data_IF_224772189619
#
_entry.id   IF_224772189619
#
_cell.length_a   1.000
_cell.length_b   1.000
_cell.length_c   1.000
_cell.angle_alpha   90.00
_cell.angle_beta   90.00
_cell.angle_gamma   90.00
#
_symmetry.space_group_name_H-M   'P 1'
#
loop_
_entity.id
_entity.type
_entity.pdbx_description
1 polymer ?
#
# COMPACT_ATOMS: atom_id res chain seq x y z
N UNK A 1 24.35 -7.41 11.27
CA UNK A 1 23.51 -5.69 11.35
C UNK A 1 22.66 -5.62 12.52
N UNK A 2 22.93 -4.50 13.34
CA UNK A 2 22.13 -4.23 14.29
C UNK A 2 20.85 -3.40 13.86
N UNK A 3 19.62 -3.34 14.54
CA UNK A 3 18.42 -2.25 13.89
C UNK A 3 17.34 -2.46 14.90
N UNK A 4 16.62 -1.03 14.86
CA UNK A 4 14.97 -0.92 15.60
C UNK A 4 14.19 -1.68 14.51
N UNK A 5 13.54 -2.57 15.36
CA UNK A 5 12.19 -2.98 14.60
C UNK A 5 11.15 -2.37 15.65
N UNK A 6 10.12 -1.21 13.94
CA UNK A 6 9.08 -0.82 14.96
C UNK A 6 8.02 -0.74 14.71
N UNK A 7 7.19 -1.81 15.35
CA UNK A 7 5.89 -2.57 15.06
C UNK A 7 4.58 -1.10 15.06
N UNK A 8 3.86 -0.65 13.92
CA UNK A 8 2.90 0.25 14.76
C UNK A 8 1.45 -0.34 13.64
N UNK A 9 0.31 -0.81 14.35
CA UNK A 9 -0.50 -0.60 14.09
C UNK A 9 -1.65 0.52 13.97
N UNK A 10 -2.75 0.69 12.64
CA UNK A 10 -3.61 1.57 12.92
C UNK A 10 -4.93 1.08 12.27
N UNK A 11 -6.16 0.93 13.59
CA UNK A 11 -7.16 0.19 13.44
C UNK A 11 -7.91 1.29 12.55
N UNK A 12 -8.66 1.12 11.80
CA UNK A 12 -10.00 1.70 10.57
C UNK A 12 -10.50 2.99 11.70
N UNK A 13 -10.61 2.32 13.21
CA UNK A 13 -11.62 3.34 14.06
C UNK A 13 -10.60 4.60 14.41
N UNK A 14 -9.39 4.72 13.57
CA UNK A 14 -8.34 5.49 14.22
C UNK A 14 -8.09 5.69 15.86
N UNK A 15 -8.60 5.05 16.74
CA UNK A 15 -8.73 4.51 18.25
C UNK A 15 -7.11 4.10 18.78
N UNK A 16 -5.72 3.94 18.11
CA UNK A 16 -4.73 3.75 17.97
C UNK A 16 -3.72 3.35 17.16
N UNK A 17 -2.23 4.10 17.51
CA UNK A 17 -1.65 3.44 16.69
C UNK A 17 -0.69 4.73 15.67
N UNK A 18 0.28 4.03 15.06
CA UNK A 18 0.91 5.64 14.34
C UNK A 18 0.26 5.44 13.11
N UNK A 19 0.31 6.39 11.76
CA UNK A 19 -0.13 6.38 10.72
C UNK A 19 1.10 7.08 10.34
N UNK A 20 1.86 6.45 9.10
CA UNK A 20 3.00 7.05 8.75
C UNK A 20 2.59 8.25 7.37
N UNK A 21 1.60 8.36 7.28
CA UNK A 21 1.56 9.21 6.18
C UNK A 21 0.16 10.34 6.71
N UNK A 22 0.15 10.82 7.90
CA UNK A 22 -0.63 11.67 8.14
C UNK A 22 -0.19 12.51 8.93
N UNK A 23 -1.25 13.38 9.35
CA UNK A 23 -0.68 14.93 10.12
C UNK A 23 -1.10 14.36 11.15
N UNK A 24 -0.63 14.91 12.77
CA UNK A 24 -0.94 15.15 13.89
C UNK A 24 -2.33 16.19 14.17
N UNK A 25 -3.19 15.50 14.40
CA UNK A 25 -4.54 16.15 14.32
C UNK A 25 -4.93 17.30 16.04
N UNK A 26 -5.01 18.94 15.24
CA UNK A 26 -5.00 19.76 16.43
C UNK A 26 -6.01 19.10 17.29
N UNK A 27 -6.13 19.26 19.08
CA UNK A 27 -6.69 18.46 19.94
C UNK A 27 -7.88 18.69 19.92
N UNK A 28 -8.28 20.20 19.96
CA UNK A 28 -9.99 20.33 19.49
C UNK A 28 -10.72 19.18 18.41
N UNK A 29 -10.03 19.11 17.50
CA UNK A 29 -11.04 18.38 16.94
C UNK A 29 -10.81 16.67 16.82
N UNK A 30 -9.36 16.64 17.45
CA UNK A 30 -9.53 14.74 17.39
C UNK A 30 -10.41 14.23 18.72
N UNK A 31 -10.64 15.65 19.69
CA UNK A 31 -11.64 15.39 20.47
C UNK A 31 -12.93 15.40 19.98
N UNK A 32 -13.41 16.39 19.07
CA UNK A 32 -15.32 16.33 18.80
C UNK A 32 -15.16 15.03 17.70
N UNK A 33 -14.12 14.47 16.67
CA UNK A 33 -14.30 13.34 15.65
C UNK A 33 -14.18 12.32 16.80
N UNK A 34 -13.91 11.75 17.98
CA UNK A 34 -13.96 10.73 18.74
C UNK A 34 -15.31 9.67 18.66
N UNK A 35 -16.24 10.84 19.20
CA UNK A 35 -17.46 10.05 18.60
C UNK A 35 -18.07 10.05 17.29
N UNK A 36 -17.91 10.49 16.46
CA UNK A 36 -18.23 10.54 15.00
C UNK A 36 -17.42 8.84 14.60
N UNK A 37 -16.47 8.39 14.81
CA UNK A 37 -15.68 7.74 14.74
C UNK A 37 -16.16 6.37 15.51
N UNK A 38 -16.87 6.36 16.77
CA UNK A 38 -17.09 5.51 17.55
C UNK A 38 -18.28 5.18 17.34
N UNK A 39 -19.40 6.15 17.26
CA UNK A 39 -20.73 6.10 16.10
C UNK A 39 -20.87 5.42 15.23
N UNK A 40 -19.62 5.76 14.09
CA UNK A 40 -19.69 5.63 12.66
C UNK A 40 -20.60 6.68 11.72
N UNK A 41 -20.79 7.45 12.84
CA UNK A 41 -22.61 7.80 11.82
C UNK A 41 -22.57 8.70 10.82
N UNK A 42 -21.14 9.29 10.46
CA UNK A 42 -21.15 9.80 9.13
C UNK A 42 -19.29 9.45 8.54
N UNK A 43 -19.84 8.65 7.48
CA UNK A 43 -18.67 8.40 6.30
C UNK A 43 -18.26 9.37 5.47
N UNK A 44 -18.57 10.44 5.03
CA UNK A 44 -18.05 12.04 4.01
C UNK A 44 -17.17 12.26 5.26
N UNK A 45 -17.88 12.62 6.28
CA UNK A 45 -16.48 13.59 7.69
C UNK A 45 -15.36 12.32 7.85
N UNK A 46 -15.55 11.29 8.20
CA UNK A 46 -14.64 10.36 8.48
C UNK A 46 -13.62 9.94 7.69
N UNK A 47 -14.02 10.17 6.44
CA UNK A 47 -13.00 9.81 5.13
C UNK A 47 -12.50 11.41 5.03
N UNK A 48 -13.03 12.56 4.93
CA UNK A 48 -12.02 13.31 4.96
C UNK A 48 -11.74 14.13 6.10
N UNK A 49 -11.33 13.88 7.10
CA UNK A 49 -10.38 13.32 8.66
C UNK A 49 -9.50 12.68 8.20
N UNK A 50 -9.56 10.94 7.62
CA UNK A 50 -8.46 9.78 7.53
C UNK A 50 -7.78 10.66 6.81
N UNK A 51 -8.23 11.63 5.52
CA UNK A 51 -7.10 11.98 4.75
C UNK A 51 -5.69 12.63 5.14
N UNK A 52 -6.32 13.46 6.16
CA UNK A 52 -5.27 14.42 6.39
C UNK A 52 -5.04 13.42 8.18
N UNK A 53 -5.94 13.58 8.90
CA UNK A 53 -5.07 13.04 10.31
C UNK A 53 -5.01 11.83 10.52
N UNK A 54 -4.07 11.25 11.28
CA UNK A 54 -3.69 10.02 12.25
C UNK A 54 -4.75 9.38 13.22
N UNK A 55 -4.99 10.30 13.83
CA UNK A 55 -5.83 9.47 14.80
C UNK A 55 -7.11 10.83 15.61
N UNK A 56 -8.05 9.75 16.59
CA UNK A 56 -8.85 10.24 16.87
C UNK A 56 -8.25 10.30 18.81
N UNK A 57 -9.22 11.49 19.92
CA UNK A 57 -8.92 11.18 21.00
C UNK A 57 -10.09 11.17 22.15
N UNK A 58 -10.18 10.63 23.15
CA UNK A 58 -11.53 10.98 24.22
C UNK A 58 -11.50 11.93 24.87
N UNK A 59 -9.95 11.93 25.26
CA UNK A 59 -10.53 13.51 26.28
C UNK A 59 -8.80 13.94 26.26
N UNK A 60 -8.45 14.93 26.83
CA UNK A 60 -7.38 15.62 26.65
C UNK A 60 -6.20 15.28 27.17
N UNK A 61 -6.22 14.00 28.22
CA UNK A 61 -5.14 13.42 28.72
C UNK A 61 -4.79 12.34 27.53
N UNK A 62 -5.72 11.01 26.81
CA UNK A 62 -6.10 10.65 25.91
C UNK A 62 -4.72 11.41 24.55
N UNK A 63 -5.62 12.76 24.41
CA UNK A 63 -4.67 13.34 23.88
C UNK A 63 -3.31 13.54 23.40
N UNK A 64 -2.94 13.60 24.88
CA UNK A 64 -1.17 14.20 25.36
C UNK A 64 -0.27 12.80 25.28
N UNK A 65 -1.60 11.63 25.71
CA UNK A 65 -0.94 10.15 25.83
C UNK A 65 -0.02 10.15 24.43
N UNK A 66 -1.23 9.74 23.09
CA UNK A 66 -0.92 9.66 21.95
C UNK A 66 -0.19 10.50 21.43
N UNK A 67 0.01 12.08 21.61
CA UNK A 67 0.76 13.23 20.73
C UNK A 67 2.26 12.34 21.36
N UNK A 68 2.66 11.63 22.62
CA UNK A 68 4.07 11.04 23.40
C UNK A 68 4.39 10.36 22.32
N UNK A 69 3.37 9.67 22.30
CA UNK A 69 3.50 8.22 21.51
C UNK A 69 3.86 8.35 20.02
N UNK A 70 3.29 8.99 19.42
CA UNK A 70 3.73 9.39 17.74
C UNK A 70 5.26 10.47 18.00
N UNK A 71 5.69 10.95 18.85
CA UNK A 71 6.62 12.03 18.89
C UNK A 71 7.90 11.16 19.29
N UNK A 72 7.57 10.39 20.20
CA UNK A 72 8.64 9.19 20.53
C UNK A 72 8.89 8.40 19.10
N UNK A 73 8.11 8.00 18.71
CA UNK A 73 7.70 6.67 17.22
C UNK A 73 8.80 7.61 16.70
N UNK A 74 8.73 9.14 16.12
CA UNK A 74 9.11 9.90 14.77
C UNK A 74 10.83 10.01 15.22
N UNK A 75 11.05 10.57 16.70
CA UNK A 75 12.17 10.73 17.40
C UNK A 75 13.15 9.33 17.04
N UNK A 76 12.68 8.25 17.42
CA UNK A 76 13.43 6.86 17.07
C UNK A 76 13.60 6.60 15.66
N UNK A 77 12.91 6.87 14.99
CA UNK A 77 12.98 6.58 13.48
C UNK A 77 14.25 7.42 12.83
N UNK A 78 14.22 8.95 13.17
CA UNK A 78 14.76 10.10 12.85
C UNK A 78 16.43 9.62 13.25
N UNK A 79 17.17 8.62 14.05
CA UNK A 79 18.12 8.24 14.29
C UNK A 79 18.45 7.44 13.63
N UNK A 80 17.25 7.01 12.32
CA UNK A 80 18.18 5.84 11.29
C UNK A 80 19.00 6.57 10.17
N UNK A 81 19.85 5.93 9.34
CA UNK A 81 20.67 6.31 8.30
C UNK A 81 19.51 5.04 7.08
N UNK A 82 19.21 4.29 7.53
CA UNK A 82 18.40 3.30 6.01
C UNK A 82 17.41 2.93 7.23
N UNK A 83 15.96 3.88 6.48
CA UNK A 83 14.62 3.41 7.31
C UNK A 83 13.92 2.68 5.62
N UNK A 84 13.18 1.80 5.91
CA UNK A 84 12.33 0.93 5.85
C UNK A 84 10.91 0.71 6.14
N UNK A 85 9.84 1.37 5.15
CA UNK A 85 8.55 1.72 5.71
C UNK A 85 7.81 0.26 5.29
N UNK A 86 7.42 -0.66 5.81
CA UNK A 86 6.94 -1.73 5.16
C UNK A 86 5.48 -1.87 5.49
N UNK A 87 4.66 -1.50 4.30
CA UNK A 87 3.36 -1.35 4.22
C UNK A 87 2.30 -2.80 3.86
N UNK A 88 1.44 -3.29 3.82
CA UNK A 88 0.85 -4.46 3.18
C UNK A 88 -0.22 -3.76 1.94
N UNK A 89 0.34 -4.51 0.70
CA UNK A 89 -0.67 -3.82 -0.47
C UNK A 89 -1.69 -5.14 -0.39
N UNK A 90 -2.98 -5.12 -0.43
CA UNK A 90 -4.06 -6.48 -1.18
C UNK A 90 -3.49 -6.76 -2.47
N UNK A 91 -3.24 -7.68 -2.72
CA UNK A 91 -3.13 -9.26 -4.03
C UNK A 91 -4.88 -8.63 -4.64
N UNK A 92 -4.78 -7.63 -5.74
CA UNK A 92 -5.75 -7.33 -6.72
C UNK A 92 -5.45 -7.28 -7.82
N UNK A 93 -6.12 -7.01 -8.68
CA UNK A 93 -5.80 -7.08 -10.11
C UNK A 93 -5.14 -5.93 -10.51
N UNK A 94 -5.61 -4.56 -9.86
CA UNK A 94 -5.35 -3.35 -10.32
C UNK A 94 -4.02 -3.14 -9.84
N UNK A 95 -3.49 -4.09 -9.02
CA UNK A 95 -1.95 -4.09 -8.61
C UNK A 95 -0.61 -5.08 -9.75
N UNK A 96 -0.99 -5.87 -10.39
CA UNK A 96 -0.78 -6.28 -11.15
C UNK A 96 0.30 -5.47 -12.47
N UNK A 97 1.22 -5.95 -12.35
CA UNK A 97 2.61 -6.81 -12.43
C UNK A 97 3.12 -6.95 -11.01
N UNK A 98 2.62 -6.01 -9.79
CA UNK A 98 3.39 -5.74 -8.60
C UNK A 98 3.08 -6.78 -7.89
N UNK A 99 4.31 -7.29 -7.29
CA UNK A 99 3.96 -8.27 -6.30
C UNK A 99 4.84 -7.87 -4.95
N UNK A 100 5.62 -6.74 -5.16
CA UNK A 100 6.36 -5.84 -4.09
C UNK A 100 6.22 -4.54 -4.45
N UNK A 101 5.59 -3.42 -4.62
CA UNK A 101 5.86 -2.47 -4.85
C UNK A 101 7.25 -1.52 -3.93
N UNK A 102 7.96 -0.75 -4.86
CA UNK A 102 9.05 0.06 -3.97
C UNK A 102 8.76 1.90 -4.28
N UNK A 103 9.33 2.59 -3.32
CA UNK A 103 9.02 4.21 -3.53
C UNK A 103 9.99 4.24 -2.62
N UNK A 104 10.71 5.59 -3.44
CA UNK A 104 11.58 6.15 -2.57
C UNK A 104 12.10 7.77 -2.05
N UNK A 105 12.09 7.80 -1.28
CA UNK A 105 11.59 9.08 -0.85
C UNK A 105 13.17 10.24 -0.67
N UNK A 106 14.71 10.00 -0.55
CA UNK A 106 15.48 10.17 -0.35
C UNK A 106 16.48 11.10 -1.59
N UNK A 107 17.32 11.59 -0.96
CA UNK A 107 17.44 12.22 -3.04
C UNK A 107 19.17 11.48 -2.88
N UNK A 108 19.51 10.03 -2.15
CA UNK A 108 20.80 9.61 -2.45
C UNK A 108 19.84 8.42 -3.34
N UNK A 109 18.62 8.23 -3.23
CA UNK A 109 18.17 6.72 -3.99
C UNK A 109 17.47 7.69 -5.08
N UNK A 110 18.20 8.00 -5.74
CA UNK A 110 17.19 8.58 -7.03
C UNK A 110 16.36 7.92 -7.78
N UNK A 111 15.53 8.14 -8.73
CA UNK A 111 14.88 6.95 -9.31
C UNK A 111 15.34 6.45 -10.37
N UNK A 112 16.37 6.34 -10.96
CA UNK A 112 17.68 5.94 -11.72
C UNK A 112 18.07 4.82 -11.17
N UNK A 113 18.83 5.24 -9.91
CA UNK A 113 19.34 3.97 -8.99
C UNK A 113 18.42 2.69 -9.29
N UNK A 114 17.20 3.05 -8.11
CA UNK A 114 16.03 2.41 -7.86
C UNK A 114 15.61 1.46 -8.89
N UNK A 115 15.34 2.26 -9.87
CA UNK A 115 15.05 1.28 -11.11
C UNK A 115 16.22 0.01 -11.56
N UNK A 116 17.25 0.53 -11.40
CA UNK A 116 18.59 -0.13 -12.12
C UNK A 116 18.62 -1.60 -11.05
N UNK A 117 18.52 -1.08 -9.61
CA UNK A 117 18.51 -2.31 -8.33
C UNK A 117 16.94 -3.04 -8.81
N UNK A 118 16.27 -2.46 -8.95
CA UNK A 118 15.15 -3.69 -9.41
C UNK A 118 14.95 -4.29 -10.35
N UNK A 119 15.81 -3.93 -11.08
CA UNK A 119 15.97 -4.28 -12.57
C UNK A 119 16.78 -5.57 -11.92
N UNK A 120 17.65 -5.86 -11.44
CA UNK A 120 18.16 -6.34 -10.98
C UNK A 120 18.20 -7.69 -10.37
N UNK A 121 17.25 -7.04 -9.31
CA UNK A 121 16.42 -8.13 -8.40
C UNK A 121 15.69 -9.20 -9.43
N UNK A 122 14.58 -8.16 -10.31
CA UNK A 122 13.84 -8.87 -11.01
C UNK A 122 14.33 -9.75 -11.98
N UNK A 123 15.79 -9.64 -12.36
CA UNK A 123 16.59 -10.72 -13.01
C UNK A 123 16.72 -11.76 -12.11
N UNK A 124 17.65 -11.45 -11.02
CA UNK A 124 17.83 -12.29 -10.01
C UNK A 124 16.66 -13.19 -10.00
N UNK A 125 15.75 -13.19 -9.43
CA UNK A 125 14.79 -13.71 -9.00
C UNK A 125 13.57 -13.90 -10.05
N UNK A 126 14.04 -13.77 -11.35
CA UNK A 126 13.19 -14.19 -12.19
C UNK A 126 12.58 -15.02 -12.27
N UNK A 127 13.78 -16.55 -12.03
CA UNK A 127 12.57 -18.41 -12.15
C UNK A 127 11.69 -18.45 -10.72
N UNK A 128 12.06 -18.13 -9.99
CA UNK A 128 11.34 -17.78 -8.44
C UNK A 128 9.93 -17.07 -9.07
N UNK A 129 10.09 -15.83 -9.65
CA UNK A 129 8.75 -14.71 -10.15
C UNK A 129 7.89 -16.16 -10.98
N UNK A 130 8.74 -16.62 -11.75
CA UNK A 130 7.96 -17.18 -13.15
C UNK A 130 7.06 -18.91 -12.41
N UNK A 131 7.87 -19.31 -11.25
CA UNK A 131 7.30 -20.35 -10.75
C UNK A 131 6.01 -20.38 -10.03
N UNK A 132 6.05 -19.25 -9.44
CA UNK A 132 4.52 -18.27 -8.18
C UNK A 132 3.62 -17.87 -8.92
N UNK A 133 4.01 -18.14 -10.14
CA UNK A 133 3.26 -17.02 -11.72
C UNK A 133 1.33 -17.66 -11.34
N UNK A 134 1.40 -18.96 -11.39
CA UNK A 134 -0.05 -19.76 -11.14
C UNK A 134 -0.78 -19.09 -9.87
N UNK A 135 0.03 -19.25 -9.08
CA UNK A 135 -0.85 -19.13 -7.59
C UNK A 135 -0.74 -17.71 -7.06
N UNK A 136 -0.07 -16.87 -7.65
CA UNK A 136 -0.45 -15.57 -7.57
C UNK A 136 -1.62 -15.03 -8.34
N UNK A 137 -1.80 -15.24 -9.61
CA UNK A 137 -2.87 -15.02 -10.52
C UNK A 137 -4.07 -15.93 -9.70
N UNK A 138 -4.13 -17.19 -9.29
CA UNK A 138 -5.14 -17.63 -8.06
C UNK A 138 -5.51 -17.02 -6.92
N UNK A 139 -4.43 -16.03 -6.12
CA UNK A 139 -4.53 -15.30 -5.57
C UNK A 139 -5.88 -14.32 -5.65
N UNK A 140 -4.99 -13.36 -6.65
CA UNK A 140 -5.76 -12.38 -7.66
C UNK A 140 -7.62 -12.96 -7.50
N UNK A 141 -7.95 -13.85 -8.36
CA UNK A 141 -9.07 -14.52 -8.13
C UNK A 141 -9.57 -14.26 -6.94
N UNK A 142 -9.29 -14.89 -5.90
CA UNK A 142 -9.92 -15.57 -4.32
C UNK A 142 -10.13 -13.89 -4.15
N UNK A 143 -9.23 -13.01 -4.08
CA UNK A 143 -9.03 -11.63 -3.33
C UNK A 143 -10.09 -10.60 -3.94
N UNK A 144 -10.25 -10.86 -5.74
CA UNK A 144 -11.20 -10.47 -6.12
C UNK A 144 -13.02 -11.22 -6.11
N UNK A 145 -13.06 -12.21 -5.65
CA UNK A 145 -14.39 -13.15 -5.18
C UNK A 145 -14.34 -12.04 -3.81
N UNK A 146 -12.92 -12.69 -2.74
CA UNK A 146 -13.82 -11.90 -1.69
C UNK A 146 -13.94 -10.38 -1.28
N UNK A 147 -13.62 -9.61 -1.93
CA UNK A 147 -13.71 -8.28 -2.36
C UNK A 147 -15.79 -7.79 -2.88
N UNK A 148 -15.85 -8.66 -3.97
CA UNK A 148 -17.08 -8.68 -3.93
C UNK A 148 -17.79 -8.92 -3.05
N UNK A 149 -18.02 -9.95 -2.63
CA UNK A 149 -18.75 -10.56 -1.34
C UNK A 149 -18.61 -9.28 -0.18
N UNK A 150 -17.42 -8.93 -0.12
CA UNK A 150 -17.42 -7.90 1.38
C UNK A 150 -17.93 -6.92 1.01
N UNK A 151 -18.42 -6.20 -0.63
CA UNK A 151 -18.90 -5.54 -0.91
C UNK A 151 -20.39 -5.55 -0.85
N UNK A 152 -21.35 -6.70 -1.24
CA UNK A 152 -22.61 -7.85 -1.23
C UNK A 152 -22.80 -7.14 0.23
N UNK A 153 -21.68 -7.90 1.00
CA UNK A 153 -22.33 -7.62 2.23
C UNK A 153 -22.79 -6.43 3.47
N UNK A 154 -21.91 -5.51 2.88
CA UNK A 154 -22.08 -4.22 3.19
C UNK A 154 -22.85 -3.20 2.92
N UNK A 155 -23.02 -3.02 1.30
CA UNK A 155 -24.21 -1.80 0.75
C UNK A 155 -25.53 -3.24 0.16
N UNK A 156 -25.43 -4.37 0.48
CA UNK A 156 -26.37 -4.84 0.40
C UNK A 156 -26.97 -5.21 -1.32
N UNK A 157 -25.54 -5.29 -2.33
CA UNK A 157 -25.42 -5.19 -3.64
C UNK A 157 -24.15 -4.55 -4.62
N UNK A 158 -23.96 -4.94 -5.85
CA UNK A 158 -23.07 -4.69 -6.13
C UNK A 158 -23.08 -3.76 -7.88
N UNK A 159 -23.57 -2.43 -6.62
CA UNK A 159 -24.34 -1.83 -7.43
C UNK A 159 -23.06 -0.59 -7.43
N UNK A 160 -22.13 -0.35 -8.55
CA UNK A 160 -21.32 1.13 -8.46
C UNK A 160 -21.48 2.31 -7.94
N UNK A 161 -22.84 2.32 -8.07
CA UNK A 161 -23.50 3.82 -7.85
C UNK A 161 -23.91 4.13 -6.30
N UNK A 162 -23.85 2.75 -5.66
CA UNK A 162 -24.80 2.69 -4.19
C UNK A 162 -23.36 2.37 -3.24
N UNK A 163 -22.47 1.98 -3.68
CA UNK A 163 -20.73 1.82 -2.96
C UNK A 163 -19.91 3.10 -2.38
N UNK A 164 -19.83 3.23 -1.45
CA UNK A 164 -18.74 4.11 -1.32
C UNK A 164 -17.54 4.36 -2.07
N UNK A 165 -17.23 5.79 -2.02
CA UNK A 165 -16.67 6.64 -3.00
C UNK A 165 -15.41 5.57 -3.13
N UNK A 166 -14.38 4.79 -2.07
CA UNK A 166 -13.44 4.05 -2.27
C UNK A 166 -13.26 3.13 -2.56
N UNK A 167 -14.53 2.15 -2.20
CA UNK A 167 -15.09 1.06 -3.55
C UNK A 167 -14.81 1.66 -4.95
N UNK A 168 -15.84 2.67 -4.90
CA UNK A 168 -15.90 2.63 -6.79
C UNK A 168 -14.40 3.21 -6.94
N UNK A 169 -13.31 3.76 -6.36
CA UNK A 169 -12.42 4.70 -7.10
C UNK A 169 -11.23 3.30 -7.06
N UNK A 170 -11.75 1.83 -6.59
CA UNK A 170 -10.86 0.64 -6.38
C UNK A 170 -11.53 -0.31 -7.26
N UNK A 171 -12.84 -0.33 -7.46
CA UNK A 171 -13.42 -1.11 -8.47
C UNK A 171 -13.06 -0.33 -10.04
N UNK A 172 -12.90 1.02 -10.15
CA UNK A 172 -12.78 1.32 -11.52
C UNK A 172 -10.91 0.81 -12.12
N UNK A 173 -10.38 0.81 -10.84
CA UNK A 173 -8.92 0.65 -11.61
C UNK A 173 -8.92 -0.70 -11.63
N UNK A 174 -9.26 -1.72 -10.84
CA UNK A 174 -10.13 -3.39 -11.16
C UNK A 174 -10.08 -2.86 -12.75
N UNK A 175 -11.24 -2.51 -12.73
CA UNK A 175 -11.97 -2.65 -14.58
C UNK A 175 -11.12 -2.29 -15.69
N UNK A 176 -10.29 -1.02 -15.32
CA UNK A 176 -9.13 -0.87 -16.28
C UNK A 176 -8.28 -1.48 -16.81
N UNK A 177 -7.75 -2.18 -15.73
CA UNK A 177 -6.86 -3.41 -15.97
C UNK A 177 -7.72 -4.50 -16.33
N UNK A 178 -8.86 -5.02 -16.11
CA UNK A 178 -10.00 -6.25 -16.86
C UNK A 178 -9.83 -5.65 -18.30
N UNK A 179 -9.80 -4.37 -18.54
CA UNK A 179 -10.17 -3.70 -20.23
C UNK A 179 -8.78 -4.43 -20.60
N UNK A 180 -7.98 -3.87 -20.27
CA UNK A 180 -6.60 -4.16 -20.50
C UNK A 180 -5.92 -5.25 -21.50
N UNK A 181 -6.58 -6.10 -20.33
CA UNK A 181 -6.30 -8.16 -20.73
C UNK A 181 -7.20 -8.92 -20.88
N UNK A 182 -8.63 -8.58 -20.65
CA UNK A 182 -9.64 -9.05 -21.35
C UNK A 182 -9.83 -9.19 -22.49
N UNK A 183 -9.92 -10.68 -22.70
CA UNK A 183 -10.73 -10.42 -23.74
C UNK A 183 -11.78 -9.74 -24.61
N UNK A 184 -12.08 -9.44 -25.86
CA UNK A 184 -13.51 -8.97 -26.01
C UNK A 184 -14.48 -9.05 -25.68
N UNK A 185 -14.74 -10.26 -25.57
CA UNK A 185 -16.12 -10.96 -24.90
C UNK A 185 -16.42 -10.93 -23.68
N UNK A 186 -15.55 -11.66 -23.01
CA UNK A 186 -15.36 -11.07 -21.52
C UNK A 186 -15.45 -9.79 -21.05
N UNK A 187 -14.91 -8.52 -21.48
CA UNK A 187 -15.05 -7.11 -21.08
C UNK A 187 -15.83 -7.06 -21.88
N UNK A 188 -16.88 -7.33 -23.22
CA UNK A 188 -18.17 -6.41 -23.63
C UNK A 188 -19.21 -7.15 -22.39
N UNK A 189 -19.11 -8.42 -22.13
CA UNK A 189 -20.08 -9.28 -21.27
C UNK A 189 -20.22 -8.46 -19.52
N UNK A 190 -18.60 -7.79 -19.35
CA UNK A 190 -18.90 -6.90 -17.63
C UNK A 190 -19.55 -5.82 -18.35
N UNK A 191 -19.21 -4.90 -19.18
CA UNK A 191 -19.94 -3.99 -19.58
C UNK A 191 -21.28 -4.09 -19.82
N UNK A 192 -21.96 -4.85 -20.10
CA UNK A 192 -23.23 -4.97 -20.72
C UNK A 192 -24.25 -5.46 -19.19
N UNK A 193 -23.43 -6.66 -18.86
CA UNK A 193 -24.25 -7.34 -17.75
C UNK A 193 -22.42 -6.91 -16.15
N UNK A 194 -23.57 -6.01 -15.52
CA UNK A 194 -22.31 -5.36 -14.71
C UNK A 194 -22.71 -6.25 -13.02
N UNK A 195 -22.76 -7.68 -13.23
CA UNK A 195 -22.74 -8.52 -11.67
C UNK A 195 -21.51 -9.02 -11.32
N UNK A 196 -21.72 -9.15 -10.05
CA UNK A 196 -20.62 -10.35 -9.51
C UNK A 196 -20.02 -11.33 -10.09
N UNK A 197 -20.74 -12.26 -10.37
CA UNK A 197 -20.74 -13.24 -11.87
C UNK A 197 -19.47 -12.53 -12.84
N UNK A 198 -20.26 -11.93 -13.79
CA UNK A 198 -19.28 -11.26 -14.59
C UNK A 198 -18.22 -10.57 -14.45
N UNK A 199 -18.15 -10.18 -13.65
CA UNK A 199 -16.51 -8.77 -12.64
C UNK A 199 -15.80 -10.38 -12.53
N UNK A 200 -16.28 -11.02 -11.85
CA UNK A 200 -15.03 -12.38 -11.53
C UNK A 200 -14.70 -13.04 -12.37
N UNK A 201 -15.40 -13.66 -13.49
CA UNK A 201 -15.64 -14.25 -14.93
C UNK A 201 -14.15 -13.25 -15.88
N UNK A 202 -14.71 -11.94 -15.54
CA UNK A 202 -13.75 -10.90 -16.32
C UNK A 202 -12.17 -11.15 -15.90
N UNK A 203 -12.28 -10.87 -14.48
CA UNK A 203 -11.06 -11.06 -13.65
C UNK A 203 -10.38 -12.37 -14.12
N UNK A 204 -10.69 -13.55 -13.94
CA UNK A 204 -10.10 -14.40 -14.38
C UNK A 204 -9.46 -14.95 -15.94
N UNK A 205 -10.36 -14.20 -16.59
CA UNK A 205 -10.03 -13.85 -18.15
C UNK A 205 -8.82 -13.11 -18.03
N UNK A 206 -8.96 -12.33 -17.85
CA UNK A 206 -7.79 -10.99 -17.57
C UNK A 206 -6.50 -11.65 -16.96
N UNK A 207 -6.42 -12.24 -15.96
CA UNK A 207 -5.36 -12.32 -15.05
C UNK A 207 -4.41 -13.44 -15.70
N UNK A 208 -4.81 -14.69 -16.53
CA UNK A 208 -3.95 -15.46 -17.95
C UNK A 208 -3.30 -14.77 -18.54
N UNK A 209 -3.47 -13.52 -19.03
CA UNK A 209 -2.71 -12.71 -20.24
C UNK A 209 -2.00 -11.74 -19.56
N UNK A 210 -2.07 -11.53 -18.53
CA UNK A 210 -1.35 -10.69 -17.95
C UNK A 210 -0.16 -11.43 -17.30
N UNK A 211 1.45 -10.13 -17.57
CA UNK A 211 2.62 -10.08 -17.48
C UNK A 211 2.77 -11.31 -16.14
N UNK A 212 4.18 -11.78 -16.40
CA UNK A 212 5.00 -12.53 -14.78
C UNK A 212 4.86 -11.68 -13.63
N UNK A 213 4.68 -12.08 -12.32
CA UNK A 213 4.77 -11.37 -11.39
C UNK A 213 6.42 -10.49 -11.46
N UNK A 214 6.45 -9.12 -10.94
CA UNK A 214 7.84 -8.27 -10.10
C UNK A 214 7.97 -7.36 -9.45
N UNK A 215 8.96 -7.13 -9.14
CA UNK A 215 8.91 -5.88 -8.44
C UNK A 215 8.60 -4.38 -9.00
N UNK A 216 7.92 -3.47 -8.81
CA UNK A 216 7.48 -2.76 -9.28
C UNK A 216 8.44 -1.32 -8.59
N UNK A 217 8.26 -0.27 -9.55
CA UNK A 217 9.03 1.12 -9.02
C UNK A 217 7.65 2.09 -8.76
N UNK A 218 7.18 2.82 -8.11
CA UNK A 218 5.85 3.59 -8.18
C UNK A 218 6.25 4.97 -8.23
N UNK A 219 5.73 5.77 -9.44
CA UNK A 219 6.22 6.87 -9.23
C UNK A 219 5.01 7.90 -8.46
N UNK A 220 4.32 7.54 -7.84
CA UNK A 220 3.50 8.41 -7.17
C UNK A 220 3.56 9.38 -6.37
N UNK A 221 4.82 9.29 -5.65
CA UNK A 221 5.32 9.96 -4.78
C UNK A 221 6.66 11.06 -4.91
N UNK A 222 6.01 12.17 -5.44
CA UNK A 222 6.95 13.54 -6.04
C UNK A 222 6.95 14.32 -4.52
N UNK A 223 6.58 13.60 -3.22
CA UNK A 223 6.85 14.38 -2.07
C UNK A 223 6.13 15.47 -1.59
N UNK A 224 5.27 15.82 -2.90
CA UNK A 224 3.35 16.92 -3.04
C UNK A 224 2.36 16.01 -1.36
N UNK A 225 2.76 14.66 -1.76
CA UNK A 225 1.30 13.75 -0.98
C UNK A 225 1.76 13.52 0.57
N UNK A 226 3.02 14.04 0.53
CA UNK A 226 3.45 13.42 2.35
C UNK A 226 2.91 14.32 2.66
N UNK A 227 1.31 14.38 3.81
CA UNK A 227 1.52 14.89 4.85
C UNK A 227 1.64 14.82 6.20
N UNK A 228 1.91 15.19 6.98
CA UNK A 228 2.56 14.51 8.57
C UNK A 228 3.91 14.77 8.53
N UNK A 229 4.57 13.87 9.90
CA UNK A 229 6.06 14.19 10.20
C UNK A 229 6.77 12.92 9.02
N UNK A 230 6.24 12.54 8.30
CA UNK A 230 7.43 11.53 6.84
C UNK A 230 8.02 13.34 6.58
N UNK A 231 7.01 13.99 6.11
CA UNK A 231 8.18 15.34 5.99
C UNK A 231 9.60 15.54 6.49
N UNK A 232 9.51 15.10 7.76
CA UNK A 232 10.60 14.74 8.96
C UNK A 232 11.52 14.05 8.22
N UNK A 233 11.45 13.22 7.43
CA UNK A 233 12.07 12.29 6.72
C UNK A 233 13.20 12.78 5.36
N UNK A 234 12.34 14.25 4.73
CA UNK A 234 12.65 14.87 3.64
C UNK A 234 13.35 15.90 3.59
N UNK A 235 14.42 16.33 2.77
CA UNK A 235 14.66 15.62 2.40
C UNK A 235 16.50 15.51 2.15
N UNK A 236 16.38 14.88 3.54
CA UNK A 236 17.82 14.50 3.65
C UNK A 236 18.57 13.69 2.41
N UNK A 237 19.84 14.31 2.14
CA UNK A 237 20.92 13.30 0.66
C UNK A 237 21.31 12.30 1.36
N UNK A 238 21.86 12.14 2.64
CA UNK A 238 22.61 10.96 3.50
C UNK A 238 21.53 9.67 3.74
N UNK A 239 20.62 9.70 3.96
CA UNK A 239 19.32 8.48 4.04
C UNK A 239 19.22 7.95 3.31
N UNK A 240 18.81 6.63 2.88
CA UNK A 240 18.17 5.65 2.76
C UNK A 240 17.13 5.30 3.19
N UNK A 241 15.80 5.76 2.24
CA UNK A 241 14.50 6.29 2.86
C UNK A 241 13.78 5.33 1.75
N UNK A 242 13.07 4.03 2.05
CA UNK A 242 12.19 3.32 1.05
C UNK A 242 10.71 3.16 1.73
N UNK A 243 9.46 3.32 0.99
CA UNK A 243 8.30 2.46 1.27
C UNK A 243 8.61 0.98 0.33
N UNK A 244 8.42 0.04 0.87
CA UNK A 244 8.10 -1.11 0.29
C UNK A 244 6.65 -1.94 0.26
N UNK A 245 6.17 -1.69 -0.23
CA UNK A 245 4.62 -2.56 -0.20
C UNK A 245 4.41 -4.02 -0.94
N UNK A 246 4.76 -4.76 0.15
CA UNK A 246 5.02 -6.57 -0.56
C UNK A 246 3.19 -6.74 -0.19
N UNK A 247 2.95 -7.38 -1.60
CA UNK A 247 1.90 -8.26 -1.87
C UNK A 247 1.46 -9.07 -0.60
N UNK A 248 0.11 -9.30 -0.17
CA UNK A 248 -0.22 -10.45 1.10
C UNK A 248 0.22 -11.53 0.29
N UNK A 249 -0.03 -11.69 -0.91
CA UNK A 249 0.27 -13.04 -1.40
C UNK A 249 2.04 -13.78 -1.01
N UNK A 250 2.96 -12.49 -0.88
CA UNK A 250 4.28 -12.86 -0.61
C UNK A 250 4.21 -12.60 0.90
N UNK A 251 3.90 -11.72 1.35
CA UNK A 251 3.97 -12.23 2.83
C UNK A 251 3.30 -12.79 3.56
N UNK A 252 2.27 -13.54 2.94
CA UNK A 252 1.15 -14.88 3.62
C UNK A 252 2.26 -16.18 3.10
N UNK A 253 2.46 -16.31 2.26
CA UNK A 253 3.10 -17.66 1.74
C UNK A 253 4.53 -17.75 1.34
N UNK A 254 5.18 -16.80 1.01
CA UNK A 254 6.56 -16.49 0.99
C UNK A 254 7.31 -15.39 1.79
N UNK A 255 6.66 -15.51 3.34
CA UNK A 255 7.21 -14.48 4.20
C UNK A 255 8.82 -14.53 3.87
N UNK A 256 9.79 -15.90 4.07
CA UNK A 256 10.99 -15.45 4.03
C UNK A 256 12.02 -15.10 2.72
N UNK A 257 11.37 -15.41 1.91
CA UNK A 257 11.52 -14.91 -0.12
C UNK A 257 10.97 -13.56 -0.12
N UNK A 258 10.23 -12.74 0.51
CA UNK A 258 9.92 -11.73 0.62
C UNK A 258 11.04 -10.42 1.41
N UNK A 259 11.08 -11.26 2.80
CA UNK A 259 12.33 -10.57 3.33
C UNK A 259 13.87 -10.69 2.87
N UNK A 260 13.60 -11.92 2.37
CA UNK A 260 15.29 -11.65 1.37
C UNK A 260 15.46 -10.85 0.21
N UNK A 261 14.21 -10.47 -0.41
CA UNK A 261 14.32 -9.55 -1.88
C UNK A 261 14.18 -8.63 -1.23
N UNK A 262 13.66 -7.67 0.31
CA UNK A 262 13.72 -7.00 0.66
C UNK A 262 15.53 -6.33 1.51
N UNK A 263 15.90 -7.31 1.69
CA UNK A 263 17.43 -7.39 2.25
C UNK A 263 18.16 -7.35 0.96
N UNK A 264 18.16 -7.93 -0.38
CA UNK A 264 19.32 -7.94 -1.42
C UNK A 264 18.96 -6.24 -2.22
N UNK A 265 17.55 -5.91 -1.99
CA UNK A 265 17.03 -4.34 -2.45
C UNK A 265 18.25 -3.24 -1.38
N UNK A 266 18.20 -3.34 -0.06
CA UNK A 266 18.69 -2.78 0.48
C UNK A 266 20.15 -2.61 0.52
N UNK A 267 21.00 -4.05 0.24
CA UNK A 267 22.19 -4.43 -0.34
C UNK A 267 22.52 -3.36 -1.48
N UNK A 268 21.69 -3.51 -2.51
CA UNK A 268 21.71 -3.14 -4.03
C UNK A 268 21.99 -1.48 -3.85
N UNK A 269 21.06 -0.85 -3.06
CA UNK A 269 21.13 0.62 -2.93
C UNK A 269 22.35 1.35 -1.92
N UNK A 270 22.51 0.50 -1.34
CA UNK A 270 23.75 0.77 -0.33
C UNK A 270 24.72 0.53 -1.51
N UNK A 271 25.35 -0.37 -2.17
CA UNK A 271 26.28 -0.89 -3.34
C UNK A 271 26.17 0.18 -4.29
N UNK A 272 25.10 0.79 -5.08
CA UNK A 272 24.55 1.83 -6.21
C UNK A 272 24.45 3.09 -5.80
N UNK A 273 24.80 2.97 -4.57
CA UNK A 273 24.76 4.69 -4.14
C UNK A 273 25.85 5.81 -4.66
N UNK A 274 25.52 6.95 -4.79
CA UNK A 274 26.16 8.29 -5.05
C UNK A 274 27.62 8.15 -3.88
N UNK A 275 28.37 7.80 -4.29
CA UNK A 275 29.58 7.37 -3.43
C UNK A 275 30.32 6.17 -3.43
N UNK A 276 29.55 5.08 -4.16
CA UNK A 276 30.30 3.45 -4.04
C UNK A 276 31.08 3.47 -5.78
N UNK A 277 30.23 4.28 -7.13
CA UNK A 277 31.03 4.05 -8.14
C UNK A 277 33.39 4.52 -7.35
N UNK A 278 33.75 3.59 -7.63
CA UNK A 278 35.30 4.33 -7.86
C UNK A 278 35.52 3.29 -8.95
#
# INVERSE_FOLDING_TARGET
MGGTLIISHMPRKRLLGVDFNRDIPPQKLALEMFNVFLLASDNAIMENYRRNYGWVARDAADYEMRLSIYQNFWEEINKGDCILLIHRAFSRIKTIPSIMDVVSFGKRTNLKILNAVVDHINKKYSSFFKAITKDYRNAIVFESRRTVLKIMRVYDGFDPKQIGVEFQKNLKKDIEVIYKYADKYAADNLKRNFTPYYFVEAVKNAVVKTPEPRLTVSHVFSGDIAHGPKRKLLPDAKRIILEIEPCEFMNLWHPQMAARIIQDLVRGLQEYGPGVVK
#
